data_IF_402799384008
#
_entry.id   IF_402799384008
#
_cell.length_a   1.000
_cell.length_b   1.000
_cell.length_c   1.000
_cell.angle_alpha   90.00
_cell.angle_beta   90.00
_cell.angle_gamma   90.00
#
_symmetry.space_group_name_H-M   'P 1'
#
loop_
_entity.id
_entity.type
_entity.pdbx_description
1 polymer ?
#
# COMPACT_ATOMS: atom_id res chain seq x y z
N UNK A 1 1.44 -19.67 29.80
CA UNK A 1 1.61 -18.54 28.99
C UNK A 1 2.62 -18.43 28.39
N UNK A 2 2.85 -17.86 27.31
CA UNK A 2 3.76 -17.56 26.20
C UNK A 2 3.46 -15.88 26.15
N UNK A 3 4.95 -15.46 26.57
CA UNK A 3 5.38 -14.56 26.79
C UNK A 3 5.42 -13.43 25.14
N UNK A 4 5.12 -12.27 25.13
CA UNK A 4 5.38 -11.61 24.03
C UNK A 4 6.88 -11.58 23.72
N UNK A 5 6.25 -12.40 22.19
CA UNK A 5 7.81 -11.96 21.64
C UNK A 5 7.86 -10.42 20.91
N UNK A 6 8.33 -9.58 21.44
CA UNK A 6 7.76 -8.05 20.71
C UNK A 6 8.52 -7.00 22.02
N UNK A 7 9.92 -6.93 22.60
CA UNK A 7 10.11 -6.09 23.29
C UNK A 7 9.93 -4.79 22.53
N UNK A 8 10.32 -3.06 23.24
CA UNK A 8 9.86 -1.59 22.29
C UNK A 8 11.33 -2.00 21.02
N UNK A 9 10.84 -1.73 20.32
CA UNK A 9 11.34 -0.99 18.64
C UNK A 9 12.38 -0.02 18.98
N UNK A 10 13.94 -0.26 18.78
CA UNK A 10 14.52 0.91 19.50
C UNK A 10 14.03 1.94 18.15
N UNK A 11 13.72 2.97 18.61
CA UNK A 11 12.92 4.28 17.77
C UNK A 11 14.04 4.96 17.08
N UNK A 12 15.80 4.65 17.02
CA UNK A 12 16.68 5.31 16.97
C UNK A 12 17.03 4.34 15.70
N UNK A 13 16.42 3.51 14.99
CA UNK A 13 17.21 3.08 13.78
C UNK A 13 15.78 2.52 12.90
N UNK A 14 14.46 2.80 12.66
CA UNK A 14 13.35 2.68 12.01
C UNK A 14 13.69 2.75 10.76
N UNK A 15 14.20 1.19 10.01
CA UNK A 15 13.98 2.00 8.42
C UNK A 15 12.85 2.77 7.59
N UNK A 16 13.45 3.08 6.80
CA UNK A 16 12.13 3.55 5.66
C UNK A 16 11.46 3.10 5.09
N UNK A 17 9.84 3.52 5.36
CA UNK A 17 8.44 2.96 5.13
C UNK A 17 8.09 3.20 3.49
N UNK A 18 8.28 2.28 2.42
CA UNK A 18 7.52 2.50 1.22
C UNK A 18 6.39 1.63 0.82
N UNK A 19 5.36 2.46 0.05
CA UNK A 19 4.44 1.49 -0.55
C UNK A 19 4.61 1.62 -1.83
N UNK A 20 4.03 0.00 -2.55
CA UNK A 20 4.21 -0.32 -3.70
C UNK A 20 2.80 -0.03 -4.30
N UNK A 21 2.52 0.84 -4.65
CA UNK A 21 0.89 1.31 -5.04
C UNK A 21 0.97 0.53 -6.50
N UNK A 22 -0.24 -0.52 -6.47
CA UNK A 22 -0.66 -1.16 -7.71
C UNK A 22 -1.68 -0.10 -8.21
N UNK A 23 -1.02 0.25 -10.04
CA UNK A 23 -1.96 1.10 -10.80
C UNK A 23 -2.29 0.05 -12.10
N UNK A 24 -3.96 0.07 -12.35
CA UNK A 24 -4.19 -0.90 -13.22
C UNK A 24 -4.91 -0.06 -14.32
N UNK A 25 -5.27 -0.36 -15.55
CA UNK A 25 -6.15 -0.19 -16.43
C UNK A 25 -6.54 -0.73 -16.46
N UNK A 26 -8.15 -0.39 -17.37
CA UNK A 26 -9.54 -1.50 -17.44
C UNK A 26 -8.37 -2.87 -18.20
N UNK A 27 -8.10 -3.08 -19.31
CA UNK A 27 -7.38 -3.73 -20.10
C UNK A 27 -6.31 -4.80 -19.38
N UNK A 28 -5.43 -4.14 -18.47
CA UNK A 28 -4.67 -5.23 -17.20
C UNK A 28 -5.27 -5.62 -16.10
N UNK A 29 -6.76 -5.13 -15.65
CA UNK A 29 -7.37 -5.75 -14.88
C UNK A 29 -8.49 -6.85 -15.43
N UNK A 30 -8.79 -6.47 -16.52
CA UNK A 30 -9.65 -7.39 -17.19
C UNK A 30 -8.19 -8.74 -17.59
N UNK A 31 -7.09 -8.42 -17.66
CA UNK A 31 -5.90 -9.48 -18.26
C UNK A 31 -5.53 -9.96 -17.09
N UNK A 32 -5.84 -9.49 -15.51
CA UNK A 32 -5.78 -9.86 -14.36
C UNK A 32 -6.84 -10.91 -13.76
N UNK A 33 -7.91 -10.36 -13.98
CA UNK A 33 -9.26 -11.11 -13.73
C UNK A 33 -9.11 -12.43 -15.06
N UNK A 34 -8.94 -12.61 -16.35
CA UNK A 34 -8.91 -13.46 -16.20
C UNK A 34 -8.09 -14.92 -16.45
N UNK A 35 -6.81 -14.51 -15.73
CA UNK A 35 -5.97 -15.26 -14.79
C UNK A 35 -5.87 -15.45 -13.59
N UNK A 36 -7.17 -15.13 -12.73
CA UNK A 36 -7.26 -14.85 -11.55
C UNK A 36 -6.75 -15.99 -10.61
N UNK A 37 -6.85 -17.05 -10.64
CA UNK A 37 -6.30 -18.00 -9.94
C UNK A 37 -4.86 -18.10 -10.05
N UNK A 38 -4.27 -18.31 -11.37
CA UNK A 38 -2.52 -18.14 -11.16
C UNK A 38 -1.96 -16.90 -10.48
N UNK A 39 -2.76 -16.01 -10.54
CA UNK A 39 -2.18 -14.32 -10.20
C UNK A 39 -2.33 -14.31 -8.67
N UNK A 40 -2.93 -15.07 -8.13
CA UNK A 40 -3.60 -15.16 -6.52
C UNK A 40 -2.51 -15.96 -5.95
N UNK A 41 -2.32 -16.93 -6.49
CA UNK A 41 -1.08 -18.31 -6.17
C UNK A 41 -0.05 -17.30 -6.03
N UNK A 42 0.53 -16.70 -7.00
CA UNK A 42 1.69 -16.46 -7.44
C UNK A 42 1.70 -14.71 -6.31
N UNK A 43 0.85 -14.06 -6.02
CA UNK A 43 0.94 -13.07 -5.12
C UNK A 43 0.72 -13.37 -3.61
N UNK A 44 0.16 -14.82 -3.55
CA UNK A 44 0.48 -15.39 -2.14
C UNK A 44 1.94 -15.82 -1.60
N UNK A 45 2.32 -16.47 -2.77
CA UNK A 45 4.19 -16.43 -2.84
C UNK A 45 4.73 -15.13 -2.96
N UNK A 46 4.81 -14.20 -3.33
CA UNK A 46 5.42 -12.99 -3.30
C UNK A 46 5.06 -12.24 -1.96
N UNK A 47 3.88 -12.48 -1.43
CA UNK A 47 3.55 -11.92 0.48
C UNK A 47 4.73 -13.17 1.22
N UNK A 48 4.24 -14.04 1.18
CA UNK A 48 5.06 -15.02 1.69
C UNK A 48 6.95 -15.02 1.31
N UNK A 49 7.37 -13.88 0.30
CA UNK A 49 8.85 -14.18 0.65
C UNK A 49 9.06 -12.43 1.26
N UNK A 50 8.08 -12.03 0.72
CA UNK A 50 8.39 -10.05 1.79
C UNK A 50 8.29 -10.68 2.84
N UNK A 51 7.22 -11.55 3.59
CA UNK A 51 7.00 -11.82 5.07
C UNK A 51 8.06 -12.51 5.52
N UNK A 52 9.09 -13.85 5.26
CA UNK A 52 10.15 -14.02 5.34
C UNK A 52 11.28 -13.29 5.56
N UNK A 53 11.32 -12.56 4.61
CA UNK A 53 12.46 -11.62 4.63
C UNK A 53 12.41 -10.19 5.58
N UNK A 54 10.84 -10.60 6.33
CA UNK A 54 10.92 -9.50 7.33
C UNK A 54 10.81 -7.79 7.23
N UNK A 55 10.31 -7.91 5.94
CA UNK A 55 10.32 -6.58 5.13
C UNK A 55 8.64 -6.16 4.90
N UNK A 56 7.72 -7.17 4.90
CA UNK A 56 6.40 -6.71 4.80
C UNK A 56 5.57 -6.05 6.58
N UNK A 57 5.18 -4.93 6.06
CA UNK A 57 4.04 -4.22 6.84
C UNK A 57 3.09 -4.29 6.49
N UNK A 58 2.60 -4.36 5.60
CA UNK A 58 1.34 -4.58 4.82
C UNK A 58 0.64 -5.15 3.50
N UNK A 59 -0.59 -5.89 3.06
CA UNK A 59 -0.30 -6.54 1.68
C UNK A 59 -1.92 -6.27 1.85
N UNK A 60 -2.74 -5.93 0.70
CA UNK A 60 -4.08 -5.22 0.45
C UNK A 60 -4.62 -4.72 -0.59
N UNK A 61 -5.29 -5.94 -1.65
CA UNK A 61 -6.10 -5.29 -2.89
C UNK A 61 -7.75 -4.56 -1.82
N UNK A 62 -7.37 -3.53 -2.67
CA UNK A 62 -9.14 -3.48 -2.64
C UNK A 62 -9.84 -3.47 -3.56
N UNK A 63 -11.31 -3.28 -3.21
CA UNK A 63 -12.74 -3.53 -3.80
C UNK A 63 -12.50 -2.72 -5.29
N UNK A 64 -13.94 -3.50 -6.06
CA UNK A 64 -14.29 -2.48 -7.30
C UNK A 64 -14.18 -1.68 -6.87
N UNK A 65 -13.37 -0.51 -7.67
CA UNK A 65 -13.55 1.36 -7.32
C UNK A 65 -15.07 2.00 -7.74
N UNK A 66 -15.90 0.86 -9.06
CA UNK A 66 -17.03 0.89 -8.72
C UNK A 66 -18.01 1.67 -7.66
N UNK A 67 -17.32 0.73 -6.41
CA UNK A 67 -18.13 0.98 -4.78
C UNK A 67 -17.88 1.81 -4.16
N UNK A 68 -16.48 2.52 -4.53
CA UNK A 68 -16.02 3.53 -3.79
C UNK A 68 -16.84 4.85 -3.69
N UNK A 69 -16.60 5.91 -3.01
CA UNK A 69 -17.19 7.46 -3.11
C UNK A 69 -15.99 8.39 -2.87
N UNK A 70 -15.92 9.65 -2.99
CA UNK A 70 -15.05 10.73 -3.33
C UNK A 70 -15.38 11.72 -2.18
N UNK A 71 -14.97 12.22 -1.33
CA UNK A 71 -15.23 13.26 -0.80
C UNK A 71 -14.37 14.58 -1.28
N UNK A 72 -15.13 15.49 -1.81
CA UNK A 72 -14.32 16.61 -2.50
C UNK A 72 -14.65 17.98 -1.82
N UNK A 73 -13.30 18.59 -1.01
CA UNK A 73 -13.43 19.47 -0.61
C UNK A 73 -12.75 20.73 -1.38
N UNK A 74 -13.39 20.85 -2.50
CA UNK A 74 -13.21 22.16 -3.18
C UNK A 74 -13.53 23.13 -3.07
N UNK A 75 -14.49 23.29 -2.29
CA UNK A 75 -16.12 23.92 -1.97
C UNK A 75 -16.04 24.65 -0.68
N UNK A 76 -17.04 25.20 -0.54
CA UNK A 76 -17.50 25.98 1.03
C UNK A 76 -17.71 24.85 1.89
N UNK A 77 -18.06 23.49 1.99
CA UNK A 77 -18.45 22.65 2.29
C UNK A 77 -18.21 21.35 1.53
N UNK A 78 -17.78 19.73 2.32
CA UNK A 78 -17.47 18.47 1.41
C UNK A 78 -18.85 18.09 1.03
N UNK A 79 -18.36 17.61 -0.29
CA UNK A 79 -18.92 16.87 -1.44
C UNK A 79 -18.69 15.40 -1.80
N UNK A 80 -19.84 14.65 -1.35
CA UNK A 80 -19.86 12.92 -1.68
C UNK A 80 -20.18 12.51 -2.76
N UNK A 81 -19.08 12.14 -3.84
CA UNK A 81 -19.84 11.37 -5.05
C UNK A 81 -19.88 10.11 -5.04
N UNK A 82 -20.60 9.57 -5.62
CA UNK A 82 -20.22 7.56 -6.09
C UNK A 82 -19.17 7.86 -7.21
N UNK A 83 -18.47 6.41 -6.96
CA UNK A 83 -17.24 6.26 -8.08
C UNK A 83 -15.84 6.42 -7.75
N UNK A 84 -15.41 6.52 -8.44
CA UNK A 84 -13.43 6.60 -8.16
C UNK A 84 -13.08 7.92 -8.04
N UNK A 85 -12.02 8.23 -7.69
CA UNK A 85 -11.43 10.42 -7.94
C UNK A 85 -10.37 9.67 -9.16
N UNK A 86 -10.74 10.69 -10.25
CA UNK A 86 -10.02 11.19 -11.50
C UNK A 86 -10.72 10.22 -12.75
N UNK A 87 -9.95 10.17 -13.68
CA UNK A 87 -9.67 9.89 -14.97
C UNK A 87 -9.96 8.07 -14.51
N UNK A 88 -10.77 7.48 -15.00
CA UNK A 88 -10.50 5.76 -14.47
C UNK A 88 -9.69 4.89 -15.47
N UNK A 89 -8.73 5.63 -16.02
CA UNK A 89 -7.60 4.83 -16.64
C UNK A 89 -6.42 4.14 -16.10
N UNK A 90 -5.98 5.06 -14.60
CA UNK A 90 -5.12 4.60 -13.80
C UNK A 90 -5.74 3.98 -12.76
N UNK A 91 -6.41 3.26 -12.04
CA UNK A 91 -7.34 3.03 -11.09
C UNK A 91 -5.85 2.55 -10.05
N UNK A 92 -6.73 2.79 -8.59
CA UNK A 92 -5.43 2.20 -7.25
C UNK A 92 -6.01 0.60 -6.89
N UNK A 93 -6.26 -0.30 -7.63
CA UNK A 93 -6.42 -1.57 -7.40
C UNK A 93 -5.58 -1.70 -5.76
N UNK A 94 -4.43 -1.49 -5.07
CA UNK A 94 -4.15 -2.57 -3.67
C UNK A 94 -2.62 -1.53 -3.54
N UNK A 95 -2.13 -2.27 -2.68
CA UNK A 95 -0.53 -1.94 -2.10
C UNK A 95 0.01 -2.91 -1.12
N UNK A 96 1.31 -2.59 -1.64
CA UNK A 96 2.22 -3.06 -0.58
C UNK A 96 2.69 -2.42 0.39
N UNK A 97 3.07 -2.65 1.68
CA UNK A 97 3.55 -1.52 2.61
C UNK A 97 4.92 -2.36 3.03
N UNK A 98 6.42 -1.61 2.88
CA UNK A 98 7.54 -2.44 2.80
C UNK A 98 8.42 -1.80 3.80
N UNK A 99 8.74 -2.10 4.86
CA UNK A 99 9.73 -1.55 5.55
C UNK A 99 11.60 -2.33 5.17
N UNK A 100 12.25 -1.28 4.17
CA UNK A 100 13.33 -1.45 3.54
C UNK A 100 14.64 -0.45 4.26
N UNK A 101 15.68 -0.79 3.63
CA UNK A 101 16.78 0.01 3.90
C UNK A 101 16.87 1.62 2.72
N UNK A 102 16.01 1.10 2.08
CA UNK A 102 16.33 2.24 0.77
C UNK A 102 15.31 2.48 0.25
N UNK A 103 15.33 3.35 -1.13
CA UNK A 103 14.37 3.31 -1.90
C UNK A 103 14.78 2.44 -3.20
N UNK A 104 15.95 1.88 -3.44
CA UNK A 104 16.48 0.69 -4.35
C UNK A 104 16.00 -0.36 -4.06
N UNK A 105 16.01 -0.45 -3.01
CA UNK A 105 15.24 -2.03 -1.98
C UNK A 105 14.07 -2.07 -2.43
N UNK A 106 13.28 -0.92 -2.12
CA UNK A 106 11.72 -0.89 -2.29
C UNK A 106 11.77 -1.30 -4.16
N UNK A 107 12.12 -0.49 -4.81
CA UNK A 107 12.12 -1.12 -6.44
C UNK A 107 12.54 -2.80 -6.66
N UNK A 108 13.61 -3.01 -6.05
CA UNK A 108 13.43 -4.35 -6.09
C UNK A 108 12.43 -5.13 -5.77
N UNK A 109 11.41 -5.09 -4.77
CA UNK A 109 10.68 -5.79 -4.17
C UNK A 109 9.04 -5.77 -5.39
N UNK A 110 9.15 -4.37 -6.03
CA UNK A 110 8.73 -3.67 -6.74
C UNK A 110 8.41 -4.70 -8.13
N UNK A 111 9.73 -4.95 -8.52
CA UNK A 111 10.06 -5.17 -9.88
C UNK A 111 10.08 -6.73 -9.67
N UNK A 112 9.66 -7.40 -8.75
CA UNK A 112 8.78 -8.86 -8.71
C UNK A 112 7.35 -8.97 -7.99
N UNK A 113 6.81 -7.77 -8.28
CA UNK A 113 5.17 -7.13 -8.09
C UNK A 113 4.33 -8.95 -9.27
N UNK A 114 3.64 -9.50 -8.43
CA UNK A 114 3.25 -9.97 -9.79
C UNK A 114 1.60 -9.29 -10.68
N UNK A 115 2.31 -8.47 -11.64
CA UNK A 115 1.10 -7.71 -12.71
C UNK A 115 0.54 -8.02 -13.85
N UNK A 116 -0.30 -7.48 -14.26
CA UNK A 116 -0.78 -7.88 -15.80
C UNK A 116 0.11 -6.90 -16.61
N UNK A 117 0.18 -7.44 -17.86
CA UNK A 117 1.00 -6.05 -18.97
C UNK A 117 0.10 -5.11 -18.90
N UNK A 118 0.61 -3.90 -19.13
CA UNK A 118 0.26 -2.58 -18.55
C UNK A 118 0.15 -2.05 -17.04
N UNK A 119 0.21 -2.99 -16.65
CA UNK A 119 -0.07 -2.36 -15.15
C UNK A 119 1.20 -1.57 -15.03
N UNK A 120 1.32 -0.67 -13.60
CA UNK A 120 2.56 -0.16 -13.10
C UNK A 120 2.23 -0.31 -11.62
N UNK A 121 3.38 -0.26 -10.92
CA UNK A 121 3.81 0.19 -9.29
C UNK A 121 4.24 0.97 -9.32
N UNK A 122 3.63 2.09 -8.44
CA UNK A 122 4.60 3.36 -8.18
C UNK A 122 5.16 2.73 -6.73
N UNK A 123 6.54 2.84 -6.70
CA UNK A 123 7.29 3.53 -4.89
C UNK A 123 7.30 4.81 -4.72
N UNK A 124 6.31 4.79 -3.40
CA UNK A 124 6.43 6.12 -3.03
C UNK A 124 7.00 5.97 -1.57
N UNK A 125 7.99 6.87 -0.99
CA UNK A 125 8.10 6.77 0.50
C UNK A 125 6.88 7.31 1.00
N UNK A 126 6.61 6.68 2.49
CA UNK A 126 5.86 7.49 3.79
C UNK A 126 6.89 8.26 4.51
N UNK A 127 6.20 9.53 4.59
CA UNK A 127 6.77 10.39 5.28
C UNK A 127 7.31 9.66 6.94
N UNK A 128 8.43 10.15 7.32
CA UNK A 128 8.47 9.81 8.68
C UNK A 128 8.27 10.68 9.64
N UNK A 129 8.08 10.00 11.00
CA UNK A 129 7.62 10.67 11.69
C UNK A 129 8.44 12.29 12.02
N UNK A 130 9.77 12.38 11.83
CA UNK A 130 10.61 13.37 11.83
C UNK A 130 10.31 14.56 10.81
N UNK A 131 9.55 14.13 9.86
CA UNK A 131 9.02 15.03 9.21
C UNK A 131 7.65 15.59 8.88
N UNK A 132 6.81 15.03 9.84
CA UNK A 132 5.29 15.32 10.39
C UNK A 132 5.97 16.64 11.47
N UNK A 133 5.23 17.86 11.28
CA UNK A 133 4.62 18.54 12.35
C UNK A 133 4.67 17.96 13.84
N UNK A 134 5.53 18.42 14.58
CA UNK A 134 5.65 17.44 16.40
C UNK A 134 4.09 17.44 16.90
N UNK A 135 3.23 18.46 16.55
CA UNK A 135 1.79 18.64 16.85
C UNK A 135 1.00 17.27 16.69
N UNK A 136 0.78 16.85 15.04
CA UNK A 136 0.39 15.81 14.74
C UNK A 136 0.34 14.10 15.59
N UNK A 137 1.46 13.92 16.31
CA UNK A 137 2.16 12.70 16.78
C UNK A 137 1.10 12.49 17.74
N UNK A 138 1.07 13.53 18.36
CA UNK A 138 0.62 12.92 19.76
C UNK A 138 -1.07 12.46 19.99
N UNK A 139 -1.62 13.18 18.80
CA UNK A 139 -3.13 13.05 18.41
C UNK A 139 -3.48 11.33 17.75
N UNK A 140 -1.95 10.57 17.62
CA UNK A 140 -2.86 9.29 16.85
C UNK A 140 -2.09 8.40 17.44
N UNK A 141 -1.01 8.75 19.07
CA UNK A 141 -0.74 7.44 19.98
C UNK A 141 -2.06 7.34 20.55
N UNK A 142 -2.44 8.61 21.14
CA UNK A 142 -3.66 8.66 22.54
C UNK A 142 -4.86 8.17 21.65
N UNK A 143 -5.04 8.31 20.68
CA UNK A 143 -6.22 7.24 19.82
C UNK A 143 -5.81 5.93 20.12
N UNK A 144 -4.69 5.45 20.24
CA UNK A 144 -4.84 3.75 20.26
C UNK A 144 -4.39 3.54 21.47
N UNK A 145 -5.07 3.71 22.32
CA UNK A 145 -4.84 3.66 23.67
C UNK A 145 -6.34 3.59 24.59
#
# INVERSE_FOLDING_TARGET
MREPIGGPLDEENAMPKYMLIMRGTDESNAAMMANIEEMMATSRQFIEDMFKAGVLLAAEGLDDPGQSVVVDFGGDAPVVTDGPYGETKELFGGYFMVDVASKQEAVEWARRVPAAPGAKVEVRRVAGDDETPQDTQDSVAERRA
#
